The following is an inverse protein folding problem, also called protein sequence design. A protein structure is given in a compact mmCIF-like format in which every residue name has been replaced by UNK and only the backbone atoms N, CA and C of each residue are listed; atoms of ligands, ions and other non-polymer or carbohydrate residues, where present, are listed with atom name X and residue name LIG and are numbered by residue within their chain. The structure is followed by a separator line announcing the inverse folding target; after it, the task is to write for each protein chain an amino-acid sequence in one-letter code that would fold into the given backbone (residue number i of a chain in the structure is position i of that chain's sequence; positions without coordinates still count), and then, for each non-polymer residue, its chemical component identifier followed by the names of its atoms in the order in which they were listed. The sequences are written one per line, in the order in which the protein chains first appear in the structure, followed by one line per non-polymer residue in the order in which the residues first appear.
data_IF_926045288473
#
_entry.id   IF_926045288473
#
_cell.length_a   1.000
_cell.length_b   1.000
_cell.length_c   1.000
_cell.angle_alpha   90.00
_cell.angle_beta   90.00
_cell.angle_gamma   90.00
#
_symmetry.space_group_name_H-M   'P 1'
#
loop_
_entity.id
_entity.type
_entity.pdbx_description
1 polymer ?
#
# COMPACT_ATOMS: atom_id res chain seq x y z
N UNK A 1 -15.51 1.04 3.39
CA UNK A 1 -15.34 1.87 4.26
C UNK A 1 -15.38 2.68 4.52
N UNK A 2 -15.37 4.18 5.52
CA UNK A 2 -15.18 5.25 5.40
C UNK A 2 -13.61 5.97 4.83
N UNK A 3 -12.89 5.13 5.80
CA UNK A 3 -11.16 5.46 5.38
C UNK A 3 -10.22 4.00 5.29
N UNK A 4 -9.56 3.82 4.41
CA UNK A 4 -8.71 2.82 4.43
C UNK A 4 -7.51 2.85 4.69
N UNK A 5 -6.52 2.90 5.82
CA UNK A 5 -5.29 3.65 6.86
C UNK A 5 -4.55 1.70 6.36
N UNK A 6 -3.45 2.00 5.64
CA UNK A 6 -2.64 0.99 5.65
C UNK A 6 -1.03 1.09 6.56
N UNK A 7 -0.41 0.46 6.70
CA UNK A 7 0.68 0.29 7.16
C UNK A 7 1.85 -0.53 6.19
N UNK A 8 3.19 0.52 6.40
CA UNK A 8 4.30 0.54 5.37
C UNK A 8 5.00 -0.73 5.75
N UNK A 9 6.40 -1.02 5.52
CA UNK A 9 7.22 -1.60 5.78
C UNK A 9 7.07 -2.86 7.20
N UNK A 10 5.92 -3.66 6.93
CA UNK A 10 5.84 -4.07 8.22
C UNK A 10 6.20 -5.40 8.16
N UNK A 11 7.37 -5.92 7.40
CA UNK A 11 7.94 -7.13 7.07
C UNK A 11 9.17 -6.65 7.11
N UNK A 12 9.96 -7.71 7.66
CA UNK A 12 11.85 -7.49 7.76
C UNK A 12 12.25 -7.69 6.46
N UNK A 13 12.02 -8.53 5.70
CA UNK A 13 12.74 -8.85 4.65
C UNK A 13 12.26 -8.13 3.64
N UNK A 14 10.92 -7.36 3.59
CA UNK A 14 10.68 -6.50 2.53
C UNK A 14 11.84 -5.16 3.06
N UNK A 15 11.73 -4.39 4.07
CA UNK A 15 12.45 -3.55 4.43
C UNK A 15 14.15 -3.74 4.20
N UNK A 16 14.48 -4.87 4.04
CA UNK A 16 15.77 -5.31 3.60
C UNK A 16 15.59 -5.32 1.78
N UNK A 17 15.24 -5.93 1.49
CA UNK A 17 15.16 -6.18 -0.30
C UNK A 17 14.98 -4.39 -0.72
N UNK A 18 14.20 -3.78 0.10
CA UNK A 18 13.92 -2.00 -0.19
C UNK A 18 15.26 -1.36 0.05
N UNK A 19 16.64 -1.92 0.75
CA UNK A 19 17.52 -1.11 1.31
C UNK A 19 17.13 -0.31 2.12
N UNK A 20 15.81 -0.54 3.40
CA UNK A 20 15.15 0.40 3.83
C UNK A 20 15.51 -0.13 4.92
N UNK A 21 15.99 0.64 6.06
CA UNK A 21 15.55 0.83 7.92
C UNK A 21 14.53 0.14 8.21
N UNK A 22 14.82 -1.01 9.15
CA UNK A 22 13.28 -1.62 9.79
C UNK A 22 12.86 -0.30 10.45
N UNK A 23 11.47 0.27 10.70
CA UNK A 23 11.23 0.88 11.17
C UNK A 23 10.91 1.14 12.78
N UNK A 24 11.09 1.83 13.30
CA UNK A 24 10.74 1.52 15.08
C UNK A 24 9.65 1.97 14.98
N UNK A 25 8.60 2.88 14.35
CA UNK A 25 7.33 2.90 14.43
C UNK A 25 6.29 2.65 13.58
N UNK A 26 5.31 2.71 13.32
CA UNK A 26 4.16 1.95 12.05
C UNK A 26 4.54 3.18 11.46
N UNK A 27 4.59 2.88 10.07
CA UNK A 27 4.54 3.86 8.90
C UNK A 27 3.14 4.00 8.61
N UNK A 28 2.30 5.14 8.81
CA UNK A 28 1.20 5.01 8.40
C UNK A 28 0.75 5.93 6.85
N UNK A 29 -0.03 5.26 5.90
CA UNK A 29 -0.80 6.23 5.25
C UNK A 29 -2.13 5.65 4.96
N UNK A 30 -3.10 6.81 4.21
CA UNK A 30 -4.23 6.75 3.72
C UNK A 30 -4.82 6.41 2.17
N UNK A 31 -5.16 5.24 1.81
CA UNK A 31 -5.83 5.41 0.69
C UNK A 31 -7.39 5.58 0.30
N UNK A 32 -7.80 6.33 -0.66
CA UNK A 32 -9.09 6.62 -0.77
C UNK A 32 -10.29 5.75 -0.53
N UNK A 33 -11.58 5.39 -0.25
CA UNK A 33 -12.71 4.64 -0.37
C UNK A 33 -12.49 4.33 -1.69
N UNK A 34 -12.79 5.63 -2.44
CA UNK A 34 -13.29 5.49 -4.04
C UNK A 34 -11.80 4.65 -5.07
N UNK A 35 -10.77 3.57 -4.17
CA UNK A 35 -9.91 2.93 -4.88
C UNK A 35 -10.02 1.35 -4.72
N UNK A 36 -11.37 0.87 -3.77
CA UNK A 36 -11.39 -0.29 -3.58
C UNK A 36 -12.26 -0.48 -4.77
N UNK A 37 -12.22 -2.09 -5.02
CA UNK A 37 -12.67 -2.90 -6.07
C UNK A 37 -13.15 -4.21 -5.57
N UNK A 38 -13.50 -4.93 -6.70
CA UNK A 38 -14.18 -6.21 -6.43
C UNK A 38 -12.90 -7.77 -6.33
N UNK A 39 -12.98 -8.61 -5.25
CA UNK A 39 -11.93 -9.35 -5.39
C UNK A 39 -11.51 -10.25 -6.52
N UNK A 40 -12.56 -10.12 -7.94
CA UNK A 40 -11.78 -10.78 -9.22
C UNK A 40 -12.80 -9.38 -10.63
N UNK A 41 -12.08 -8.04 -9.79
CA UNK A 41 -12.81 -7.04 -10.83
C UNK A 41 -11.45 -6.76 -11.59
N UNK A 42 -11.07 -6.31 -12.84
CA UNK A 42 -10.21 -6.01 -13.52
C UNK A 42 -9.84 -4.14 -12.66
N UNK A 43 -8.31 -4.79 -12.80
CA UNK A 43 -7.20 -3.20 -12.06
C UNK A 43 -6.99 -2.84 -13.86
N UNK A 44 -8.15 -1.78 -13.60
CA UNK A 44 -7.76 -0.58 -14.94
C UNK A 44 -6.17 0.39 -14.83
N UNK A 45 -5.44 0.34 -15.29
CA UNK A 45 -3.94 0.55 -15.07
C UNK A 45 -4.50 2.26 -16.35
N UNK A 46 -3.92 3.21 -15.35
CA UNK A 46 -4.01 4.74 -16.03
C UNK A 46 -2.84 4.36 -17.20
N UNK A 47 -2.83 5.57 -17.87
CA UNK A 47 -1.78 5.71 -18.93
C UNK A 47 0.06 6.22 -18.49
N UNK A 48 -0.64 7.22 -17.77
CA UNK A 48 0.64 8.09 -16.69
C UNK A 48 1.71 6.72 -15.65
N UNK A 49 0.57 5.43 -15.57
CA UNK A 49 1.44 4.42 -14.65
C UNK A 49 2.18 3.43 -15.91
N UNK A 50 2.03 3.76 -16.67
CA UNK A 50 2.88 2.87 -18.00
C UNK A 50 4.39 3.07 -17.73
#
# INVERSE_FOLDING_TARGET
PEKVVCVGMNYKDHCLEQNAPIPKEPIIFSKFPSTITGPYDDIILPEESQ
#
